data_IF_579837616823
#
_entry.id   IF_579837616823
#
_cell.length_a   1.000
_cell.length_b   1.000
_cell.length_c   1.000
_cell.angle_alpha   90.00
_cell.angle_beta   90.00
_cell.angle_gamma   90.00
#
_symmetry.space_group_name_H-M   'P 1'
#
loop_
_entity.id
_entity.type
_entity.pdbx_description
1 polymer ?
#
# COMPACT_ATOMS: atom_id res chain seq x y z
N UNK A 1 13.99 6.18 -12.34
CA UNK A 1 12.97 5.81 -13.17
C UNK A 1 12.47 4.16 -13.20
N UNK A 2 11.84 3.86 -13.54
CA UNK A 2 11.37 2.00 -13.35
C UNK A 2 10.53 1.85 -14.60
N UNK A 3 10.31 0.89 -15.01
CA UNK A 3 9.32 0.36 -16.29
C UNK A 3 9.41 -0.96 -16.30
N UNK A 4 8.18 -1.48 -16.49
CA UNK A 4 8.04 -2.80 -17.33
C UNK A 4 6.96 -3.13 -18.14
N UNK A 5 7.48 -3.86 -19.07
CA UNK A 5 6.44 -4.43 -19.93
C UNK A 5 5.73 -5.65 -19.85
N UNK A 6 4.43 -6.71 -19.98
CA UNK A 6 4.27 -7.74 -19.78
C UNK A 6 3.43 -8.05 -21.12
N UNK A 7 3.75 -9.29 -21.26
CA UNK A 7 2.68 -9.78 -22.63
C UNK A 7 2.63 -11.54 -21.91
N UNK A 8 1.39 -11.42 -22.01
CA UNK A 8 0.81 -13.40 -21.83
C UNK A 8 1.67 -13.98 -20.67
N UNK A 9 1.90 -13.08 -18.99
CA UNK A 9 2.19 -12.75 -17.97
C UNK A 9 3.54 -13.22 -18.32
N UNK A 10 4.38 -12.61 -19.39
CA UNK A 10 6.03 -12.84 -19.12
C UNK A 10 6.62 -11.25 -19.42
N UNK A 11 7.32 -11.31 -18.50
CA UNK A 11 8.09 -9.79 -18.41
C UNK A 11 9.09 -9.93 -20.04
N UNK A 12 8.44 -8.30 -20.18
CA UNK A 12 9.01 -8.19 -21.97
C UNK A 12 9.88 -7.38 -21.83
N UNK A 13 9.96 -5.89 -21.47
CA UNK A 13 10.84 -5.52 -20.73
C UNK A 13 10.69 -5.01 -20.19
N UNK A 14 11.96 -4.66 -19.11
CA UNK A 14 12.07 -4.16 -17.83
C UNK A 14 13.56 -3.08 -17.58
N UNK A 15 13.23 -2.19 -17.03
CA UNK A 15 14.31 -1.18 -17.02
C UNK A 15 14.78 -0.51 -15.53
N UNK A 16 15.48 0.04 -14.80
CA UNK A 16 16.22 0.95 -14.16
C UNK A 16 16.87 1.92 -13.96
N UNK A 17 16.63 3.23 -14.45
CA UNK A 17 17.52 4.24 -14.72
C UNK A 17 17.57 5.40 -13.71
N UNK A 18 18.23 5.81 -13.07
CA UNK A 18 18.81 7.36 -12.32
C UNK A 18 19.27 8.27 -12.84
N UNK A 19 19.34 9.42 -12.30
CA UNK A 19 19.43 10.26 -12.79
C UNK A 19 20.86 11.77 -11.88
N UNK A 20 21.70 11.22 -11.97
CA UNK A 20 22.80 11.99 -11.15
C UNK A 20 23.26 12.95 -12.36
N UNK A 21 22.91 14.08 -11.21
CA UNK A 21 22.93 15.83 -11.82
C UNK A 21 22.27 16.37 -13.02
N UNK A 22 20.63 15.33 -13.31
CA UNK A 22 19.79 15.17 -14.74
C UNK A 22 20.39 14.45 -15.85
N UNK A 23 20.96 13.73 -15.66
CA UNK A 23 21.73 12.96 -16.45
C UNK A 23 20.86 11.46 -16.53
N UNK A 24 20.68 10.87 -17.02
CA UNK A 24 20.25 9.41 -17.43
C UNK A 24 21.56 8.52 -17.41
N UNK A 25 21.09 7.28 -16.33
CA UNK A 25 22.11 6.92 -16.15
C UNK A 25 21.77 4.96 -15.61
N UNK A 26 22.03 4.27 -16.49
CA UNK A 26 21.30 2.83 -16.59
C UNK A 26 22.20 2.42 -15.12
N UNK A 27 20.89 1.91 -14.65
CA UNK A 27 21.47 0.25 -13.44
C UNK A 27 21.13 -0.68 -14.13
N UNK A 28 20.05 -1.00 -15.13
CA UNK A 28 19.99 -2.15 -15.83
C UNK A 28 18.94 -2.11 -16.40
N UNK A 29 18.63 -3.04 -17.73
CA UNK A 29 17.74 -3.19 -18.61
C UNK A 29 18.06 -4.74 -19.16
N UNK A 30 16.28 -5.10 -19.23
CA UNK A 30 16.19 -6.32 -19.49
C UNK A 30 15.32 -6.32 -20.93
N UNK A 31 15.31 -7.24 -21.72
CA UNK A 31 14.55 -7.52 -22.99
C UNK A 31 14.00 -8.63 -23.37
N UNK A 32 13.07 -9.50 -23.20
CA UNK A 32 12.85 -10.52 -23.02
C UNK A 32 14.43 -11.40 -21.57
N UNK A 33 15.25 -12.18 -22.58
CA UNK A 33 16.09 -13.05 -22.16
C UNK A 33 17.50 -12.41 -21.83
N UNK A 34 17.54 -11.11 -22.82
CA UNK A 34 18.52 -10.69 -22.90
C UNK A 34 18.52 -9.54 -21.88
N UNK A 35 19.76 -9.44 -21.10
CA UNK A 35 20.12 -8.79 -19.69
C UNK A 35 21.54 -7.71 -19.94
N UNK A 36 20.89 -6.27 -20.11
CA UNK A 36 22.01 -5.06 -19.81
C UNK A 36 21.93 -4.52 -18.81
N UNK A 37 23.30 -4.50 -18.01
CA UNK A 37 23.57 -3.37 -16.26
C UNK A 37 24.27 -2.52 -16.96
N UNK A 38 24.16 -0.89 -16.17
CA UNK A 38 25.32 -0.37 -15.78
C UNK A 38 26.77 -0.80 -14.91
N UNK A 39 27.62 0.39 -14.69
CA UNK A 39 28.77 0.09 -14.00
C UNK A 39 28.14 -0.58 -12.08
N UNK A 40 27.56 -0.01 -11.78
CA UNK A 40 26.91 -0.10 -10.47
C UNK A 40 26.97 -1.31 -10.17
N UNK A 41 26.04 -2.01 -11.24
CA UNK A 41 25.18 -3.72 -10.59
C UNK A 41 26.03 -4.57 -12.00
N UNK A 42 26.65 -4.69 -12.74
CA UNK A 42 27.02 -5.65 -13.71
C UNK A 42 27.84 -6.63 -13.22
N UNK A 43 28.18 -6.43 -11.91
CA UNK A 43 28.76 -7.89 -11.06
C UNK A 43 28.03 -8.65 -10.57
N UNK A 44 26.77 -7.89 -10.58
CA UNK A 44 25.90 -9.17 -9.77
C UNK A 44 24.20 -9.20 -10.39
N UNK A 45 24.51 -9.15 -11.99
CA UNK A 45 23.93 -9.31 -13.09
C UNK A 45 23.29 -10.64 -12.99
N UNK A 46 24.81 -11.49 -13.12
CA UNK A 46 24.88 -12.55 -13.54
C UNK A 46 24.33 -13.52 -12.37
N UNK A 47 24.18 -13.92 -11.10
CA UNK A 47 23.92 -14.12 -10.07
C UNK A 47 21.93 -14.13 -10.91
N UNK A 48 21.61 -13.10 -10.79
CA UNK A 48 19.94 -13.16 -11.27
C UNK A 48 19.49 -13.72 -12.98
N UNK A 49 20.69 -13.25 -13.83
CA UNK A 49 20.07 -14.64 -14.91
C UNK A 49 20.23 -15.90 -14.73
N UNK A 50 20.80 -16.31 -13.81
CA UNK A 50 20.57 -17.63 -13.24
C UNK A 50 19.46 -18.84 -12.74
N UNK A 51 18.50 -17.60 -12.06
CA UNK A 51 17.43 -17.77 -11.29
C UNK A 51 16.59 -17.28 -11.74
N UNK A 52 16.18 -16.76 -12.43
CA UNK A 52 15.37 -14.94 -12.44
C UNK A 52 14.40 -16.23 -13.65
N UNK A 53 13.04 -16.18 -13.37
CA UNK A 53 12.42 -16.70 -14.65
C UNK A 53 11.57 -15.53 -15.57
N UNK A 54 10.69 -16.46 -16.48
CA UNK A 54 10.47 -15.04 -17.22
C UNK A 54 9.26 -14.52 -16.93
N UNK A 55 8.36 -14.51 -15.63
CA UNK A 55 7.51 -14.26 -15.60
C UNK A 55 8.03 -13.14 -14.32
N UNK A 56 8.92 -13.27 -13.40
CA UNK A 56 9.97 -12.85 -12.90
C UNK A 56 10.40 -11.36 -13.15
N UNK A 57 10.31 -10.21 -12.14
CA UNK A 57 11.28 -8.88 -12.05
C UNK A 57 11.96 -8.68 -11.69
N UNK A 58 13.07 -8.81 -12.81
CA UNK A 58 14.18 -8.43 -12.29
C UNK A 58 15.00 -7.60 -11.03
N UNK A 59 14.03 -6.27 -10.97
CA UNK A 59 14.30 -5.73 -9.67
C UNK A 59 14.12 -6.68 -8.74
N UNK A 60 13.08 -7.31 -8.71
CA UNK A 60 12.77 -8.07 -6.97
C UNK A 60 14.10 -9.19 -6.91
N UNK A 61 14.98 -9.99 -7.91
CA UNK A 61 15.99 -10.37 -7.85
C UNK A 61 17.10 -9.49 -7.31
N UNK A 62 17.45 -8.20 -7.72
CA UNK A 62 18.61 -7.91 -8.12
C UNK A 62 18.57 -6.97 -6.33
N UNK A 63 17.51 -6.42 -5.93
CA UNK A 63 16.91 -6.12 -4.26
C UNK A 63 17.54 -7.06 -3.33
N UNK A 64 17.49 -8.67 -3.56
CA UNK A 64 17.80 -9.57 -3.12
C UNK A 64 19.47 -10.04 -2.87
N UNK A 65 19.78 -9.58 -3.64
CA UNK A 65 21.51 -9.82 -3.64
C UNK A 65 22.36 -8.32 -4.67
N UNK A 66 21.51 -7.56 -4.52
CA UNK A 66 22.50 -6.51 -4.63
C UNK A 66 22.01 -5.31 -3.18
N UNK A 67 23.22 -4.59 -3.12
CA UNK A 67 23.83 -3.72 -1.77
C UNK A 67 23.05 -1.72 -2.69
N UNK A 68 23.08 -1.84 -4.21
CA UNK A 68 23.10 -0.70 -4.81
C UNK A 68 21.97 0.15 -4.56
N UNK A 69 21.80 1.41 -4.09
CA UNK A 69 20.96 2.14 -3.10
C UNK A 69 19.76 1.88 -3.72
N UNK A 70 20.00 2.90 -5.66
CA UNK A 70 18.92 2.77 -5.91
C UNK A 70 18.06 1.66 -6.64
N UNK A 71 18.59 0.33 -6.39
CA UNK A 71 17.62 -0.76 -6.74
C UNK A 71 16.83 -0.89 -5.42
N UNK A 72 17.35 -0.52 -4.00
CA UNK A 72 16.85 -0.77 -2.53
C UNK A 72 15.80 -0.04 -2.79
N UNK A 73 15.70 1.36 -2.86
CA UNK A 73 14.91 2.15 -2.74
C UNK A 73 13.49 1.93 -4.33
N UNK A 74 13.88 1.61 -5.35
CA UNK A 74 12.73 1.24 -6.20
C UNK A 74 11.98 0.10 -5.23
N UNK A 75 12.58 -0.87 -5.30
CA UNK A 75 12.19 -2.53 -4.74
C UNK A 75 11.29 -1.46 -3.11
N UNK A 76 11.97 -0.81 -2.34
CA UNK A 76 11.09 -0.29 -1.02
C UNK A 76 9.78 0.33 -1.57
N UNK A 77 9.88 1.37 -2.84
CA UNK A 77 8.79 1.98 -3.07
C UNK A 77 7.48 0.72 -3.53
N UNK A 78 7.93 -0.11 -4.25
CA UNK A 78 7.21 -0.90 -4.81
C UNK A 78 6.18 -2.12 -3.87
N UNK A 79 7.41 -2.08 -2.60
CA UNK A 79 7.04 -3.33 -1.88
C UNK A 79 6.65 -2.91 -0.71
N UNK A 80 7.01 -1.76 -0.48
CA UNK A 80 6.52 -1.05 0.72
C UNK A 80 5.91 0.50 1.06
N UNK A 81 5.67 1.32 0.18
CA UNK A 81 5.08 2.37 -0.02
C UNK A 81 4.10 2.94 -0.94
N UNK A 82 4.15 1.79 -2.10
CA UNK A 82 3.06 1.90 -3.00
C UNK A 82 1.61 1.23 -2.49
N UNK A 83 0.83 1.98 -2.18
CA UNK A 83 -0.57 1.56 -1.75
C UNK A 83 -1.29 1.25 -3.25
N UNK A 84 -2.41 -0.05 -3.14
CA UNK A 84 -3.04 0.08 -3.96
C UNK A 84 -4.39 -0.63 -3.48
N UNK A 85 -5.44 0.37 -3.63
CA UNK A 85 -6.94 0.20 -3.63
C UNK A 85 -7.56 -0.50 -4.19
N UNK A 86 -8.32 -2.09 -4.01
CA UNK A 86 -8.83 -2.62 -5.06
C UNK A 86 -9.85 -3.69 -3.97
N UNK A 87 -10.98 -3.38 -4.81
CA UNK A 87 -12.59 -3.95 -4.43
C UNK A 87 -11.97 -5.12 -3.38
N UNK A 88 -10.94 -5.99 -3.73
CA UNK A 88 -10.62 -7.01 -2.80
C UNK A 88 -9.96 -7.12 -0.92
N UNK A 89 -9.52 -5.57 -0.93
CA UNK A 89 -8.92 -5.22 0.30
C UNK A 89 -10.00 -3.75 0.87
N UNK A 90 -11.31 -3.71 0.60
CA UNK A 90 -11.37 -2.52 0.96
C UNK A 90 -11.98 -2.43 2.48
N UNK A 91 -12.21 -3.93 2.87
CA UNK A 91 -12.70 -3.94 4.51
C UNK A 91 -11.16 -3.45 5.12
N UNK A 92 -9.68 -3.94 5.03
CA UNK A 92 -8.41 -3.99 5.60
C UNK A 92 -8.14 -2.13 5.41
N UNK A 93 -9.02 -1.43 4.38
CA UNK A 93 -8.54 0.12 4.63
C UNK A 93 -9.41 0.76 5.13
N UNK A 94 -10.57 0.26 5.31
CA UNK A 94 -12.30 0.28 6.29
C UNK A 94 -11.26 0.58 8.05
N UNK A 95 -10.62 -1.07 8.07
CA UNK A 95 -10.19 -1.40 9.49
C UNK A 95 -9.08 -0.44 9.83
N UNK A 96 -8.48 -0.01 8.95
CA UNK A 96 -7.13 1.16 9.06
C UNK A 96 -7.20 2.40 9.43
N UNK A 97 -8.66 2.97 8.59
CA UNK A 97 -9.15 4.13 8.87
C UNK A 97 -9.77 4.39 10.55
N UNK A 98 -10.97 3.38 11.01
CA UNK A 98 -10.85 2.68 11.50
C UNK A 98 -9.96 2.95 13.01
N UNK A 99 -8.95 2.37 13.03
CA UNK A 99 -8.08 2.43 14.08
C UNK A 99 -7.16 3.49 14.18
N UNK A 100 -7.21 4.27 13.21
CA UNK A 100 -6.23 5.78 13.18
C UNK A 100 -7.59 6.65 13.80
N UNK A 101 -8.46 6.47 13.44
CA UNK A 101 -9.71 7.52 14.13
C UNK A 101 -9.80 7.15 15.49
N UNK A 102 -10.01 5.94 15.99
CA UNK A 102 -9.64 5.53 17.42
C UNK A 102 -8.58 6.00 17.92
N UNK A 103 -7.18 6.43 17.32
CA UNK A 103 -6.19 6.56 18.14
C UNK A 103 -6.01 7.97 18.05
N UNK A 104 -6.32 9.01 16.99
CA UNK A 104 -6.02 10.00 16.74
C UNK A 104 -6.99 10.84 16.56
N UNK A 105 -7.36 11.75 17.68
CA UNK A 105 -8.68 12.55 17.48
C UNK A 105 -8.57 13.48 16.25
N UNK A 106 -7.44 13.82 15.47
CA UNK A 106 -7.74 14.76 14.68
C UNK A 106 -7.38 14.54 13.32
N UNK A 107 -7.48 12.88 13.48
CA UNK A 107 -7.50 11.98 11.93
C UNK A 107 -8.90 11.98 12.02
N UNK A 108 -9.66 11.52 13.48
CA UNK A 108 -11.20 11.59 13.30
C UNK A 108 -12.12 12.76 12.88
N UNK A 109 -11.43 13.89 13.54
CA UNK A 109 -11.84 15.02 12.98
C UNK A 109 -12.02 15.77 11.46
N UNK A 110 -10.71 15.45 10.72
CA UNK A 110 -10.70 15.33 9.93
C UNK A 110 -11.45 14.48 8.93
N UNK A 111 -11.53 13.43 9.17
CA UNK A 111 -12.72 12.73 8.81
C UNK A 111 -14.14 12.86 8.38
N UNK A 112 -14.30 13.55 9.43
CA UNK A 112 -15.69 13.59 9.48
C UNK A 112 -16.05 15.13 9.19
N UNK A 113 -15.16 15.52 8.77
CA UNK A 113 -14.87 17.26 8.07
C UNK A 113 -15.43 17.14 6.48
N UNK A 114 -14.37 16.05 6.26
CA UNK A 114 -14.31 15.80 4.83
C UNK A 114 -15.33 15.41 4.61
N UNK A 115 -16.37 14.61 5.26
CA UNK A 115 -17.15 13.65 4.85
C UNK A 115 -18.56 14.63 5.05
N UNK A 116 -18.94 15.70 5.89
CA UNK A 116 -19.26 16.64 5.82
C UNK A 116 -19.75 17.64 4.65
N UNK A 117 -18.60 18.01 4.03
CA UNK A 117 -18.07 18.55 2.81
C UNK A 117 -18.79 17.76 1.24
N UNK A 118 -18.99 16.40 1.72
CA UNK A 118 -19.68 15.99 1.26
C UNK A 118 -21.03 15.88 1.00
N UNK A 119 -21.37 15.79 2.18
CA UNK A 119 -22.80 16.32 2.32
C UNK A 119 -23.66 15.23 3.34
N UNK A 120 -22.42 14.13 3.79
CA UNK A 120 -22.95 12.89 4.25
C UNK A 120 -23.53 13.04 6.02
N UNK A 121 -23.51 14.10 6.37
CA UNK A 121 -24.17 14.63 7.28
C UNK A 121 -23.67 14.25 9.00
N UNK A 122 -22.07 13.26 9.19
CA UNK A 122 -22.06 12.85 10.42
C UNK A 122 -21.56 14.03 11.29
N UNK A 123 -22.29 13.75 12.48
CA UNK A 123 -21.76 14.59 13.81
C UNK A 123 -20.82 14.02 14.81
N UNK A 124 -20.72 12.40 14.71
CA UNK A 124 -19.59 11.60 15.39
C UNK A 124 -19.30 10.66 14.64
N UNK A 125 -18.33 9.50 15.17
CA UNK A 125 -17.96 8.08 14.77
C UNK A 125 -17.23 7.66 15.92
N UNK A 126 -18.11 6.83 16.05
CA UNK A 126 -17.76 5.90 17.85
C UNK A 126 -16.82 4.41 17.02
N UNK A 127 -15.71 4.81 17.82
CA UNK A 127 -14.61 3.28 17.70
C UNK A 127 -14.66 2.48 18.50
N UNK A 128 -14.58 0.97 18.61
CA UNK A 128 -14.97 0.09 19.34
C UNK A 128 -13.46 -0.97 19.33
N UNK A 129 -12.40 -0.94 20.30
CA UNK A 129 -11.31 -1.91 19.90
C UNK A 129 -11.49 -2.76 20.68
N UNK A 130 -11.69 -4.50 20.40
CA UNK A 130 -11.09 -5.05 21.72
C UNK A 130 -9.93 -5.17 21.83
N UNK A 131 -9.75 -4.06 22.79
CA UNK A 131 -7.93 -4.29 23.43
C UNK A 131 -6.85 -5.37 23.57
N UNK A 132 -7.56 -6.18 24.05
CA UNK A 132 -6.81 -7.81 24.65
C UNK A 132 -6.02 -7.89 23.53
N UNK A 133 -5.84 -8.03 22.25
CA UNK A 133 -4.67 -8.35 21.12
C UNK A 133 -4.18 -7.30 20.38
N UNK A 134 -4.19 -5.74 20.46
CA UNK A 134 -3.66 -4.61 20.07
C UNK A 134 -1.85 -4.63 20.42
N UNK A 135 -1.89 -4.96 21.94
CA UNK A 135 -0.95 -4.57 22.56
C UNK A 135 0.46 -5.08 22.07
N UNK A 136 0.66 -6.38 21.00
CA UNK A 136 1.56 -7.41 20.54
C UNK A 136 2.25 -6.74 19.46
N UNK A 137 1.59 -5.86 18.76
CA UNK A 137 1.99 -5.78 17.01
C UNK A 137 2.42 -4.56 17.03
N UNK A 138 4.01 -4.00 16.64
CA UNK A 138 3.93 -2.92 15.31
C UNK A 138 3.22 -3.29 14.68
N UNK A 139 2.40 -1.81 14.15
CA UNK A 139 1.44 -2.53 12.79
C UNK A 139 1.92 -1.94 11.69
N UNK A 140 2.60 -2.53 10.83
CA UNK A 140 2.81 -2.48 9.90
C UNK A 140 1.90 -3.08 8.98
N UNK A 141 0.78 -2.40 9.10
CA UNK A 141 -0.79 -2.72 8.17
C UNK A 141 -0.66 -3.07 6.72
N UNK A 142 0.35 -2.58 5.99
CA UNK A 142 0.51 -2.78 4.38
C UNK A 142 1.22 -4.05 3.74
N UNK A 143 1.54 -4.92 5.23
CA UNK A 143 2.37 -6.25 4.81
C UNK A 143 1.74 -7.81 5.35
N UNK A 144 0.70 -7.55 5.83
CA UNK A 144 0.79 -8.50 6.58
C UNK A 144 -0.83 -8.77 6.09
N UNK A 145 -1.20 -9.52 5.34
CA UNK A 145 -3.07 -10.22 4.51
C UNK A 145 -3.38 -11.23 5.85
N UNK A 146 -2.62 -12.02 6.34
CA UNK A 146 -2.78 -12.64 7.42
C UNK A 146 -2.69 -11.68 8.81
N UNK A 147 -2.53 -10.44 9.25
CA UNK A 147 -2.90 -10.20 10.36
C UNK A 147 -4.33 -9.42 10.07
N UNK A 148 -4.45 -8.73 9.19
CA UNK A 148 -5.35 -8.50 8.37
C UNK A 148 -7.30 -9.30 8.81
N UNK A 149 -6.58 -10.71 8.74
CA UNK A 149 -7.60 -11.41 8.84
C UNK A 149 -7.99 -11.74 10.12
N UNK A 150 -6.95 -11.49 11.41
CA UNK A 150 -7.18 -11.20 12.77
C UNK A 150 -7.54 -10.22 13.05
N UNK A 151 -8.11 -9.34 12.39
CA UNK A 151 -8.22 -7.44 12.75
C UNK A 151 -10.31 -7.78 12.59
N UNK A 152 -10.93 -8.64 11.83
CA UNK A 152 -11.88 -8.36 10.89
C UNK A 152 -13.24 -8.84 12.16
N UNK A 153 -12.75 -9.09 12.81
CA UNK A 153 -13.81 -9.79 14.19
C UNK A 153 -13.70 -8.56 15.40
N UNK A 154 -13.03 -7.19 15.49
CA UNK A 154 -12.39 -6.53 16.43
C UNK A 154 -12.74 -5.17 16.43
N UNK A 155 -12.43 -4.61 14.97
CA UNK A 155 -13.51 -3.37 15.58
C UNK A 155 -14.42 -3.04 15.05
N UNK A 156 -15.22 -2.32 16.14
CA UNK A 156 -17.04 -1.91 15.90
C UNK A 156 -16.92 -0.49 15.33
N UNK A 157 -17.54 0.04 14.64
CA UNK A 157 -18.32 1.50 14.49
C UNK A 157 -19.29 1.97 13.96
N UNK A 158 -19.74 3.08 14.96
CA UNK A 158 -21.06 3.38 14.91
C UNK A 158 -20.87 4.77 14.21
N UNK A 159 -21.77 5.49 13.23
CA UNK A 159 -21.76 6.23 12.52
C UNK A 159 -23.40 7.02 13.21
N UNK A 160 -22.68 8.56 13.61
CA UNK A 160 -23.75 9.33 14.90
C UNK A 160 -24.29 10.92 13.68
N UNK A 161 -25.50 10.53 13.45
CA UNK A 161 -26.03 11.56 12.88
C UNK A 161 -26.76 12.34 14.09
N UNK A 162 -27.33 13.40 13.34
CA UNK A 162 -28.19 14.46 14.16
C UNK A 162 -29.69 14.02 14.66
N UNK A 163 -30.04 12.77 13.88
CA UNK A 163 -31.19 12.21 15.02
C UNK A 163 -31.13 10.61 14.94
N UNK A 164 -30.01 10.51 14.54
CA UNK A 164 -30.28 8.26 14.23
C UNK A 164 -28.72 7.98 14.65
N UNK A 165 -28.15 6.72 14.62
CA UNK A 165 -27.10 6.31 14.69
C UNK A 165 -27.37 5.48 13.96
N UNK A 166 -26.41 4.14 13.66
CA UNK A 166 -26.06 3.21 12.49
C UNK A 166 -24.44 2.58 12.63
N UNK A 167 -25.03 1.48 12.36
CA UNK A 167 -23.64 0.28 12.38
C UNK A 167 -22.91 0.73 10.98
N UNK A 168 -21.69 0.94 11.25
CA UNK A 168 -20.65 1.44 9.97
C UNK A 168 -20.88 0.10 8.81
N UNK A 169 -20.63 -1.27 9.64
CA UNK A 169 -20.28 -1.90 8.98
C UNK A 169 -21.32 -2.91 8.33
N UNK A 170 -22.59 -3.02 9.35
CA UNK A 170 -23.60 -3.71 8.95
C UNK A 170 -25.08 -2.70 8.01
N UNK A 171 -24.92 -1.22 8.43
CA UNK A 171 -26.56 -0.68 8.09
C UNK A 171 -25.70 0.26 7.15
N UNK A 172 -24.61 1.02 6.76
CA UNK A 172 -24.35 1.99 6.12
C UNK A 172 -24.29 1.21 4.68
N UNK A 173 -24.25 2.40 3.07
CA UNK A 173 -24.24 2.12 2.33
C UNK A 173 -22.70 1.91 2.15
N UNK A 174 -22.73 1.17 0.51
CA UNK A 174 -21.44 0.70 0.54
C UNK A 174 -20.50 1.98 -0.53
N UNK A 175 -21.57 3.38 -0.39
CA UNK A 175 -20.27 4.69 -0.95
C UNK A 175 -19.70 4.45 0.54
N UNK A 176 -20.38 4.90 1.73
CA UNK A 176 -19.91 5.79 2.86
C UNK A 176 -19.21 4.59 3.37
N UNK A 177 -19.01 3.27 3.04
CA UNK A 177 -18.03 2.37 3.71
C UNK A 177 -16.67 2.67 2.58
N UNK A 178 -17.10 3.00 1.26
CA UNK A 178 -15.39 3.23 0.91
C UNK A 178 -14.81 4.44 1.08
N UNK A 179 -15.62 5.54 1.43
CA UNK A 179 -15.30 6.34 1.70
C UNK A 179 -14.48 6.76 2.71
N UNK A 180 -15.35 6.13 3.62
CA UNK A 180 -14.21 5.55 5.41
C UNK A 180 -12.90 4.81 4.67
N UNK A 181 -13.28 3.93 4.32
CA UNK A 181 -11.51 3.48 3.70
C UNK A 181 -10.74 4.05 3.25
N UNK A 182 -10.82 5.26 2.29
CA UNK A 182 -10.33 6.06 1.26
C UNK A 182 -9.87 6.60 2.27
N UNK A 183 -10.27 7.83 3.37
CA UNK A 183 -10.08 8.79 3.96
C UNK A 183 -8.83 8.91 4.47
N UNK A 184 -8.07 8.14 5.73
CA UNK A 184 -7.23 8.11 6.11
C UNK A 184 -6.16 7.43 5.48
N UNK A 185 -5.86 6.99 4.62
CA UNK A 185 -4.69 6.68 3.22
C UNK A 185 -5.02 7.86 3.35
N UNK A 186 -5.79 8.61 2.51
CA UNK A 186 -5.25 9.97 1.79
C UNK A 186 -5.36 11.10 2.92
N UNK A 187 -5.57 11.40 3.93
CA UNK A 187 -4.79 12.12 5.03
C UNK A 187 -3.75 11.83 4.98
N UNK A 188 -3.00 10.51 5.79
CA UNK A 188 -1.70 10.25 6.16
C UNK A 188 -0.49 10.67 5.15
N UNK A 189 -1.13 11.13 3.59
CA UNK A 189 -0.15 11.33 2.34
C UNK A 189 -0.03 12.88 2.48
N UNK A 190 -0.73 13.47 2.48
CA UNK A 190 -1.02 15.05 2.73
C UNK A 190 -0.20 15.57 4.08
#
# INVERSE_FOLDING_TARGET
AYGFSLKEMLVVDEYLYYFPNGRQTKIFERSFEEFSAGSKFRGKLNTCKDVLKSNRLLLTCAANFSSVEEIIDAYRFFAEELVIYTPGNEENWMNYSLYQMHKDKRIKDAVITFMNDLGVGIKDVEVTLDDKQFESSNFNFLLNEYKNSLLKNKIDAKIIYDSFETDLIDEESSGVKRLFGMLCPLIDIM
#
